data_IF_376623616654
#
_entry.id   IF_376623616654
#
_cell.length_a   1.000
_cell.length_b   1.000
_cell.length_c   1.000
_cell.angle_alpha   90.00
_cell.angle_beta   90.00
_cell.angle_gamma   90.00
#
_symmetry.space_group_name_H-M   'P 1'
#
loop_
_entity.id
_entity.type
_entity.pdbx_description
1 polymer ?
#
# COMPACT_ATOMS: atom_id res chain seq x y z
N UNK A 1 25.99 -46.21 3.99
CA UNK A 1 27.55 -46.15 3.18
C UNK A 1 28.41 -45.12 3.95
N UNK A 2 28.88 -45.21 5.19
CA UNK A 2 30.11 -46.60 5.54
C UNK A 2 30.82 -46.22 4.36
N UNK A 3 32.24 -45.85 5.62
CA UNK A 3 33.61 -45.83 4.60
C UNK A 3 34.18 -44.18 4.90
N UNK A 4 35.27 -44.21 6.15
CA UNK A 4 36.18 -45.36 6.82
C UNK A 4 37.96 -45.46 5.61
N UNK A 5 38.59 -45.41 7.05
CA UNK A 5 40.21 -44.87 6.28
C UNK A 5 41.18 -44.29 5.96
N UNK A 6 42.06 -43.73 6.90
CA UNK A 6 43.74 -44.27 6.91
C UNK A 6 44.46 -44.33 6.46
N UNK A 7 45.25 -42.92 6.80
CA UNK A 7 46.61 -43.30 5.60
C UNK A 7 47.52 -42.08 6.24
N UNK A 8 48.56 -42.41 6.58
CA UNK A 8 49.79 -42.08 7.83
C UNK A 8 51.01 -40.92 6.97
N UNK A 9 51.66 -40.60 7.24
CA UNK A 9 53.01 -40.42 7.11
C UNK A 9 53.87 -38.91 7.22
N UNK A 10 54.21 -38.62 7.71
CA UNK A 10 55.51 -38.09 7.18
C UNK A 10 56.03 -36.55 8.05
N UNK A 11 57.69 -37.20 8.96
CA UNK A 11 57.88 -36.06 9.89
C UNK A 11 58.47 -35.21 9.13
N UNK A 12 59.17 -33.99 9.70
CA UNK A 12 59.87 -32.82 9.57
C UNK A 12 60.17 -32.07 10.86
N UNK A 13 61.44 -32.34 11.62
CA UNK A 13 62.32 -31.68 12.05
C UNK A 13 62.69 -30.18 11.51
N UNK A 14 62.48 -29.27 12.14
CA UNK A 14 62.63 -27.71 11.45
C UNK A 14 62.40 -26.34 12.68
N UNK A 15 63.61 -26.07 13.40
CA UNK A 15 63.85 -25.15 14.23
C UNK A 15 63.07 -24.27 14.93
N UNK A 16 63.60 -24.08 16.13
CA UNK A 16 62.43 -23.21 17.89
C UNK A 16 62.75 -21.98 17.12
N UNK A 17 61.49 -21.28 16.52
CA UNK A 17 61.77 -20.23 16.34
C UNK A 17 60.88 -19.17 17.26
N UNK A 18 61.55 -18.43 17.93
CA UNK A 18 61.40 -17.46 19.67
C UNK A 18 60.05 -17.09 19.33
N UNK A 19 58.63 -16.82 20.34
CA UNK A 19 58.18 -16.79 20.82
C UNK A 19 57.72 -15.05 20.54
N UNK A 20 57.09 -14.26 19.85
CA UNK A 20 56.89 -13.25 19.43
C UNK A 20 56.36 -12.10 20.52
N UNK A 21 57.20 -11.21 21.20
CA UNK A 21 56.83 -10.53 22.07
C UNK A 21 55.10 -10.13 22.40
N UNK A 22 54.41 -10.55 23.03
CA UNK A 22 52.75 -9.22 22.69
C UNK A 22 53.08 -8.38 23.56
N UNK A 23 52.67 -7.18 22.47
CA UNK A 23 52.76 -5.56 23.39
C UNK A 23 51.78 -5.83 24.39
N UNK A 24 52.01 -4.99 25.65
CA UNK A 24 51.32 -4.81 26.87
C UNK A 24 49.98 -4.40 26.33
N UNK A 25 48.80 -4.59 26.37
CA UNK A 25 47.62 -4.47 26.31
C UNK A 25 47.15 -3.30 26.62
N UNK A 26 47.24 -2.02 25.76
CA UNK A 26 46.64 -0.74 25.90
C UNK A 26 45.57 -0.64 27.43
N UNK A 27 46.03 0.24 28.34
CA UNK A 27 44.62 0.16 29.30
C UNK A 27 43.31 0.77 28.56
N UNK A 28 42.82 0.04 29.29
CA UNK A 28 40.89 0.06 28.50
C UNK A 28 40.73 1.43 29.10
N UNK A 29 39.87 2.76 28.27
CA UNK A 29 39.75 3.69 28.70
C UNK A 29 38.66 3.86 30.08
N UNK A 30 39.21 4.59 30.56
CA UNK A 30 38.47 4.96 31.85
C UNK A 30 36.57 5.28 31.77
N UNK A 31 36.10 4.22 32.93
CA UNK A 31 34.58 4.93 32.55
C UNK A 31 34.26 5.89 32.67
N UNK A 32 33.26 6.94 31.43
CA UNK A 32 33.13 8.28 31.66
C UNK A 32 32.48 8.59 32.77
N UNK A 33 32.85 9.21 33.11
CA UNK A 33 31.81 10.17 34.73
C UNK A 33 29.94 9.88 34.19
N UNK A 34 29.28 9.18 35.10
CA UNK A 34 27.94 9.28 35.50
C UNK A 34 27.50 10.68 34.78
N UNK A 35 26.53 11.00 34.15
CA UNK A 35 26.00 11.87 33.77
C UNK A 35 25.09 12.60 34.94
N UNK A 36 25.13 13.59 35.56
CA UNK A 36 24.75 14.07 36.47
C UNK A 36 23.32 13.94 36.92
N UNK A 37 21.69 13.78 37.51
CA UNK A 37 20.75 13.55 38.12
C UNK A 37 19.66 14.65 37.05
N UNK A 38 19.32 14.44 35.84
CA UNK A 38 18.35 15.56 35.80
C UNK A 38 17.52 16.38 36.68
N UNK A 39 17.60 18.07 36.81
CA UNK A 39 16.98 18.74 37.37
C UNK A 39 15.24 18.96 37.48
N UNK A 40 14.60 19.02 38.37
CA UNK A 40 13.05 18.85 38.10
C UNK A 40 12.81 19.91 37.25
N UNK A 41 13.35 20.94 36.72
CA UNK A 41 13.02 21.96 35.76
C UNK A 41 13.19 21.41 34.25
N UNK A 42 14.25 20.85 34.24
CA UNK A 42 14.17 20.10 33.02
C UNK A 42 13.54 18.69 33.20
N UNK A 43 12.99 18.15 34.04
CA UNK A 43 12.15 17.17 33.53
C UNK A 43 10.97 18.04 33.46
N UNK A 44 10.11 18.88 33.76
CA UNK A 44 8.94 19.15 34.16
C UNK A 44 8.95 20.11 32.16
N UNK A 45 10.02 20.78 31.60
CA UNK A 45 10.05 21.44 30.79
C UNK A 45 9.95 20.13 29.48
N UNK A 46 10.55 19.43 29.31
CA UNK A 46 10.71 17.85 28.43
C UNK A 46 9.00 17.79 28.58
N UNK A 47 8.52 17.33 29.50
CA UNK A 47 7.45 16.63 30.00
C UNK A 47 6.33 17.42 29.03
N UNK A 48 6.38 19.06 29.46
CA UNK A 48 5.12 19.60 28.56
C UNK A 48 5.58 19.89 27.46
N UNK A 49 7.29 19.54 26.46
CA UNK A 49 6.87 19.44 25.12
C UNK A 49 6.64 18.05 24.59
N UNK A 50 7.26 17.07 25.14
CA UNK A 50 6.63 15.73 24.83
C UNK A 50 4.57 15.80 24.61
N UNK A 51 4.30 15.87 25.44
CA UNK A 51 2.71 16.25 26.47
C UNK A 51 2.32 16.78 24.53
N UNK A 52 2.64 18.02 24.78
CA UNK A 52 2.04 18.71 23.45
C UNK A 52 2.24 18.05 22.12
N UNK A 53 3.65 17.18 21.98
CA UNK A 53 3.84 16.97 20.93
C UNK A 53 2.54 15.76 20.82
N UNK A 54 2.44 14.90 21.56
CA UNK A 54 1.58 13.45 21.70
C UNK A 54 0.18 14.10 20.77
N UNK A 55 -0.45 14.95 21.83
CA UNK A 55 -1.99 15.99 21.76
C UNK A 55 -1.93 16.34 20.57
N UNK A 56 -0.78 16.87 20.01
CA UNK A 56 -1.39 17.40 18.44
C UNK A 56 -0.89 16.43 17.55
N UNK A 57 -0.39 15.24 18.03
CA UNK A 57 0.09 14.11 16.67
C UNK A 57 -1.50 13.00 16.94
N UNK A 58 -1.87 13.21 18.15
CA UNK A 58 -3.93 12.43 18.22
C UNK A 58 -4.56 12.80 17.58
N UNK A 59 -4.57 13.81 17.61
CA UNK A 59 -5.18 14.88 17.16
C UNK A 59 -5.51 15.13 15.56
N UNK A 60 -4.34 15.12 14.78
CA UNK A 60 -4.10 14.95 13.25
C UNK A 60 -3.87 13.71 12.62
N UNK A 61 -3.99 12.94 13.50
CA UNK A 61 -4.40 11.16 13.33
C UNK A 61 -5.73 11.47 12.93
N UNK A 62 -6.25 11.57 14.25
CA UNK A 62 -7.89 11.60 13.95
C UNK A 62 -8.20 12.09 13.04
N UNK A 63 -7.73 13.45 12.52
CA UNK A 63 -8.53 14.19 11.49
C UNK A 63 -8.12 13.61 10.02
N UNK A 64 -7.13 13.04 9.82
CA UNK A 64 -6.08 12.58 8.77
C UNK A 64 -6.99 10.78 8.48
N UNK A 65 -7.56 10.05 9.39
CA UNK A 65 -7.84 8.85 9.17
C UNK A 65 -9.58 9.27 9.04
N UNK A 66 -10.27 9.97 9.41
CA UNK A 66 -11.21 10.43 9.13
C UNK A 66 -11.41 10.86 7.30
N UNK A 67 -10.87 12.13 7.23
CA UNK A 67 -10.87 12.51 5.50
C UNK A 67 -9.83 11.02 4.70
N UNK A 68 -9.48 10.11 5.50
CA UNK A 68 -9.13 8.62 4.79
C UNK A 68 -10.35 7.87 4.44
N UNK A 69 -11.15 7.79 5.19
CA UNK A 69 -12.27 7.04 5.43
C UNK A 69 -13.16 7.65 4.64
N UNK A 70 -13.70 8.94 4.50
CA UNK A 70 -14.31 9.82 3.15
C UNK A 70 -13.86 9.07 1.84
N UNK A 71 -12.48 9.82 1.86
CA UNK A 71 -11.60 9.53 0.62
C UNK A 71 -12.22 7.86 0.28
N UNK A 72 -11.90 6.85 1.13
CA UNK A 72 -12.47 5.45 0.77
C UNK A 72 -13.92 5.46 0.14
N UNK A 73 -14.70 5.79 0.72
CA UNK A 73 -16.03 6.11 0.63
C UNK A 73 -16.72 6.35 -0.78
N UNK A 74 -15.70 7.65 -0.77
CA UNK A 74 -15.88 8.63 -2.38
C UNK A 74 -15.28 7.43 -3.34
N UNK A 75 -14.02 6.63 -3.07
CA UNK A 75 -13.79 5.77 -4.29
C UNK A 75 -14.84 4.51 -4.14
N UNK A 76 -15.01 4.25 -3.47
CA UNK A 76 -16.05 3.02 -3.61
C UNK A 76 -17.14 3.32 -4.70
N UNK A 77 -17.40 5.18 -4.64
CA UNK A 77 -18.77 5.15 -5.69
C UNK A 77 -18.53 5.36 -7.00
N UNK A 78 -16.70 6.03 -6.84
CA UNK A 78 -16.24 6.18 -8.42
C UNK A 78 -15.52 4.51 -9.26
N UNK A 79 -15.23 3.84 -8.20
CA UNK A 79 -14.94 2.45 -8.86
C UNK A 79 -16.36 1.67 -9.31
N UNK A 80 -17.64 2.06 -8.75
CA UNK A 80 -18.53 1.09 -9.08
C UNK A 80 -19.08 1.88 -10.65
N UNK A 81 -19.20 3.51 -10.49
CA UNK A 81 -19.36 3.42 -11.80
C UNK A 81 -18.38 3.74 -12.94
N UNK A 82 -17.12 3.46 -12.76
CA UNK A 82 -16.08 3.27 -13.55
C UNK A 82 -16.60 1.39 -13.98
N UNK A 83 -17.19 0.91 -13.19
CA UNK A 83 -16.99 -0.69 -13.65
C UNK A 83 -18.69 -0.75 -14.22
N UNK A 84 -19.71 -0.20 -13.65
CA UNK A 84 -21.06 -0.24 -14.51
C UNK A 84 -20.56 0.81 -16.11
N UNK A 85 -19.35 1.61 -16.28
CA UNK A 85 -19.90 2.14 -17.50
C UNK A 85 -18.86 1.28 -18.26
N UNK A 86 -17.42 0.76 -18.21
CA UNK A 86 -17.07 -0.40 -18.78
C UNK A 86 -17.87 -1.91 -18.90
N UNK A 87 -18.71 -2.40 -18.23
CA UNK A 87 -19.61 -3.44 -18.72
C UNK A 87 -20.30 -2.70 -19.73
N UNK A 88 -21.27 -1.53 -19.50
CA UNK A 88 -22.04 -1.12 -20.47
C UNK A 88 -21.42 -1.08 -21.70
N UNK A 89 -20.49 -1.03 -21.87
CA UNK A 89 -19.62 -0.50 -23.37
C UNK A 89 -19.42 -1.76 -23.62
N UNK A 90 -18.89 -2.84 -23.39
CA UNK A 90 -18.79 -4.55 -23.70
C UNK A 90 -19.94 -4.85 -24.01
N UNK A 91 -21.17 -5.21 -23.17
CA UNK A 91 -22.05 -5.84 -23.30
C UNK A 91 -22.86 -4.62 -24.45
N UNK A 92 -22.71 -3.50 -25.08
CA UNK A 92 -23.47 -2.84 -26.10
C UNK A 92 -23.91 -3.87 -27.27
N UNK A 93 -22.71 -4.29 -27.95
CA UNK A 93 -23.40 -4.92 -29.18
C UNK A 93 -24.16 -6.10 -28.97
N UNK A 94 -24.49 -6.66 -27.37
CA UNK A 94 -25.25 -7.62 -27.31
C UNK A 94 -26.96 -6.97 -26.83
N UNK A 95 -26.48 -5.92 -26.27
CA UNK A 95 -27.79 -5.17 -26.25
C UNK A 95 -28.59 -5.45 -27.24
N UNK A 96 -30.15 -5.72 -27.04
CA UNK A 96 -31.40 -5.69 -27.99
C UNK A 96 -31.37 -3.82 -27.87
N UNK A 97 -31.05 -2.84 -28.82
CA UNK A 97 -31.33 -1.59 -29.10
C UNK A 97 -32.50 -1.03 -29.99
N UNK A 98 -33.36 -2.27 -30.43
CA UNK A 98 -34.75 -2.35 -31.10
C UNK A 98 -34.16 -1.16 -32.54
N UNK A 99 -35.63 0.06 -32.43
CA UNK A 99 -35.09 0.98 -33.51
C UNK A 99 -34.10 1.91 -33.32
N UNK A 100 -33.18 1.76 -32.26
CA UNK A 100 -31.84 2.20 -32.03
C UNK A 100 -30.42 1.85 -33.27
N UNK A 101 -31.27 0.44 -33.25
CA UNK A 101 -29.73 -0.35 -34.28
C UNK A 101 -29.81 0.14 -35.74
N UNK A 102 -31.27 0.88 -36.28
CA UNK A 102 -31.54 1.25 -37.59
C UNK A 102 -30.74 2.67 -37.47
N UNK A 103 -30.91 3.09 -36.39
CA UNK A 103 -30.02 4.50 -36.09
C UNK A 103 -28.26 4.63 -37.08
N UNK A 104 -28.00 4.77 -38.15
CA UNK A 104 -26.85 4.44 -38.35
C UNK A 104 -25.57 5.54 -37.20
N UNK A 105 -24.64 4.97 -36.71
CA UNK A 105 -23.74 5.47 -36.19
C UNK A 105 -23.93 5.82 -34.25
N UNK A 106 -25.08 5.18 -33.86
CA UNK A 106 -25.38 5.12 -32.80
C UNK A 106 -24.97 4.38 -32.00
N UNK A 107 -24.76 3.24 -31.82
CA UNK A 107 -23.91 2.49 -30.97
C UNK A 107 -22.09 2.73 -30.99
N UNK A 108 -21.91 3.40 -31.47
CA UNK A 108 -20.47 3.80 -31.93
C UNK A 108 -20.72 5.15 -30.80
N UNK A 109 -21.30 6.15 -31.14
CA UNK A 109 -21.75 7.08 -30.27
C UNK A 109 -22.44 6.73 -28.55
N UNK A 110 -22.60 5.98 -28.77
CA UNK A 110 -23.04 5.25 -27.29
C UNK A 110 -22.03 4.87 -26.49
N UNK A 111 -21.12 4.12 -27.13
CA UNK A 111 -19.77 3.69 -26.88
C UNK A 111 -19.01 4.38 -26.53
N UNK A 112 -18.68 5.90 -27.26
CA UNK A 112 -18.07 6.77 -26.77
C UNK A 112 -18.40 7.63 -25.45
N UNK A 113 -19.49 7.80 -25.46
CA UNK A 113 -20.21 8.13 -24.36
C UNK A 113 -20.50 7.79 -22.83
N UNK A 114 -19.98 6.09 -23.34
CA UNK A 114 -19.97 4.92 -21.87
C UNK A 114 -18.75 5.43 -21.44
N UNK A 115 -17.17 5.28 -22.33
CA UNK A 115 -15.84 5.56 -22.30
C UNK A 115 -15.20 6.61 -22.00
N UNK A 116 -16.20 7.58 -22.06
CA UNK A 116 -16.06 9.22 -21.59
C UNK A 116 -16.96 9.37 -20.02
N UNK A 117 -17.86 8.63 -19.84
CA UNK A 117 -17.75 8.31 -18.33
C UNK A 117 -17.13 7.67 -17.68
N UNK A 118 -16.51 6.28 -18.03
CA UNK A 118 -15.57 5.30 -16.99
C UNK A 118 -14.29 6.71 -17.34
N UNK A 119 -13.96 7.38 -18.27
CA UNK A 119 -12.33 8.37 -17.83
C UNK A 119 -12.83 8.99 -16.74
N UNK A 120 -14.29 9.26 -16.65
CA UNK A 120 -14.33 10.26 -15.49
C UNK A 120 -14.40 9.88 -14.20
N UNK A 121 -14.79 8.64 -13.81
CA UNK A 121 -14.84 7.75 -12.66
C UNK A 121 -13.37 7.00 -12.45
N UNK A 122 -12.65 7.17 -13.27
CA UNK A 122 -11.59 6.80 -13.45
C UNK A 122 -10.20 8.36 -12.79
N UNK A 123 -10.40 9.18 -13.30
CA UNK A 123 -10.30 10.65 -12.51
C UNK A 123 -10.81 11.04 -11.16
N UNK A 124 -11.75 10.21 -11.09
CA UNK A 124 -12.71 10.95 -9.56
C UNK A 124 -11.97 9.61 -8.56
N UNK A 125 -11.68 8.13 -8.86
CA UNK A 125 -10.89 7.33 -7.98
C UNK A 125 -9.43 7.69 -8.34
N UNK A 126 -8.22 7.93 -8.84
CA UNK A 126 -7.69 8.63 -8.99
C UNK A 126 -7.18 9.82 -7.79
N UNK A 127 -8.25 10.85 -7.73
CA UNK A 127 -8.22 11.79 -6.76
C UNK A 127 -8.85 11.39 -5.39
N UNK A 128 -9.63 10.13 -5.50
CA UNK A 128 -9.83 9.12 -3.96
C UNK A 128 -8.39 9.20 -3.16
N UNK A 129 -7.71 7.82 -4.43
CA UNK A 129 -6.31 7.45 -4.46
C UNK A 129 -5.51 8.46 -3.58
N UNK A 130 -5.18 9.59 -3.93
CA UNK A 130 -4.72 10.59 -3.57
C UNK A 130 -4.93 10.81 -2.38
N UNK A 131 -5.79 11.59 -1.80
CA UNK A 131 -6.41 12.31 -0.98
C UNK A 131 -6.15 10.41 0.24
N UNK A 132 -6.44 9.37 0.25
CA UNK A 132 -5.77 8.66 1.17
C UNK A 132 -4.38 8.32 1.02
N UNK A 133 -3.39 8.83 0.57
CA UNK A 133 -1.79 9.39 0.51
C UNK A 133 -1.66 10.25 1.56
N UNK A 134 -2.51 11.58 0.62
CA UNK A 134 -1.71 12.53 1.48
C UNK A 134 -2.24 12.07 3.35
N UNK A 135 -3.31 11.81 3.62
CA UNK A 135 -3.91 11.07 4.64
C UNK A 135 -2.61 10.27 5.66
N UNK A 136 -2.34 9.86 4.34
CA UNK A 136 -1.21 8.26 4.98
C UNK A 136 0.01 9.26 5.21
N UNK A 137 0.48 9.62 4.43
CA UNK A 137 1.72 10.73 4.79
C UNK A 137 1.32 11.72 6.30
N UNK A 138 0.15 12.62 5.92
CA UNK A 138 -0.02 13.08 7.19
C UNK A 138 0.34 12.63 8.79
N UNK A 139 -0.25 11.26 8.70
CA UNK A 139 -0.02 10.11 9.56
C UNK A 139 1.62 9.63 9.92
N UNK A 140 1.90 9.59 9.15
CA UNK A 140 3.60 9.12 9.49
C UNK A 140 4.06 10.66 9.85
N UNK A 141 4.10 11.63 9.47
CA UNK A 141 4.76 13.15 9.86
C UNK A 141 3.55 13.36 11.44
N UNK A 142 2.73 12.49 11.56
CA UNK A 142 2.41 13.08 13.24
C UNK A 142 3.49 11.88 14.20
N UNK A 143 3.58 10.77 13.54
CA UNK A 143 4.81 10.17 14.22
C UNK A 143 5.88 9.75 14.22
N UNK A 144 6.09 10.81 13.25
CA UNK A 144 7.85 11.18 13.32
C UNK A 144 7.79 12.74 14.09
N UNK A 145 6.80 13.10 14.34
CA UNK A 145 6.96 14.38 15.15
C UNK A 145 7.07 13.94 16.60
N UNK A 146 6.09 12.99 16.87
CA UNK A 146 6.60 12.40 18.29
C UNK A 146 7.85 12.32 18.65
N UNK A 147 8.26 11.25 17.32
CA UNK A 147 9.79 10.55 17.72
C UNK A 147 10.76 10.99 17.83
N UNK A 148 10.77 12.77 17.00
CA UNK A 148 11.69 13.31 16.45
C UNK A 148 11.75 14.70 18.01
N UNK A 149 11.58 14.37 18.92
CA UNK A 149 11.03 15.02 20.34
C UNK A 149 12.07 14.50 21.16
N UNK A 150 13.24 15.43 21.57
CA UNK A 150 14.26 14.59 22.10
C UNK A 150 13.83 13.83 23.41
N UNK A 151 14.85 12.76 23.57
CA UNK A 151 15.14 11.72 24.60
C UNK A 151 16.14 10.87 24.48
N UNK A 152 16.52 11.51 24.44
CA UNK A 152 18.32 11.34 24.54
C UNK A 152 18.93 10.98 25.83
N UNK A 153 18.81 11.31 27.06
CA UNK A 153 18.93 10.89 28.59
C UNK A 153 17.44 9.99 28.44
N UNK A 154 18.25 8.86 29.43
CA UNK A 154 18.08 6.95 29.25
C UNK A 154 16.34 7.22 30.40
N UNK A 155 16.48 8.50 31.44
CA UNK A 155 14.98 8.96 31.89
C UNK A 155 14.10 9.69 31.12
N UNK A 156 14.45 9.66 30.18
CA UNK A 156 13.13 10.44 29.43
C UNK A 156 12.73 9.43 28.45
N UNK A 157 13.38 8.40 27.86
CA UNK A 157 13.06 7.00 26.92
C UNK A 157 12.15 6.43 28.31
N UNK A 158 12.13 5.99 29.57
CA UNK A 158 11.17 5.40 30.68
C UNK A 158 10.10 5.94 31.20
N UNK A 159 10.27 7.17 31.15
CA UNK A 159 9.36 8.63 31.61
C UNK A 159 8.30 8.29 30.96
N UNK A 160 7.08 8.05 31.87
CA UNK A 160 5.98 8.23 31.56
C UNK A 160 5.55 10.03 31.16
N UNK A 161 5.05 10.15 30.03
CA UNK A 161 4.50 11.58 29.10
C UNK A 161 3.38 11.67 30.34
N UNK A 162 2.28 11.34 30.39
CA UNK A 162 1.33 11.44 31.01
C UNK A 162 0.86 10.61 32.15
N UNK A 163 0.03 9.20 32.15
CA UNK A 163 -0.12 8.73 33.62
C UNK A 163 0.85 7.47 33.03
N UNK A 164 0.94 6.62 32.05
CA UNK A 164 1.05 5.27 31.94
C UNK A 164 2.19 5.27 31.13
N UNK A 165 1.78 5.86 30.06
CA UNK A 165 2.77 5.84 28.72
C UNK A 165 4.11 6.65 28.41
N UNK A 166 5.34 5.84 28.52
CA UNK A 166 6.32 6.18 27.75
C UNK A 166 6.25 6.67 26.27
N UNK A 167 6.78 7.83 25.98
CA UNK A 167 7.22 8.47 24.61
C UNK A 167 7.29 7.78 23.66
N UNK A 168 8.53 6.45 23.94
CA UNK A 168 8.38 5.84 22.44
C UNK A 168 7.54 4.76 22.50
N UNK A 169 6.51 4.35 23.19
CA UNK A 169 4.83 3.49 23.32
C UNK A 169 4.24 4.24 22.58
N UNK A 170 4.02 5.73 22.69
CA UNK A 170 3.16 6.26 22.37
C UNK A 170 3.41 6.91 20.77
N UNK A 171 4.81 7.18 20.44
CA UNK A 171 5.25 7.06 18.80
C UNK A 171 5.25 5.76 18.14
N UNK A 172 5.29 4.39 18.89
CA UNK A 172 5.22 3.21 18.12
C UNK A 172 3.56 3.16 17.74
N UNK A 173 2.54 3.71 18.96
CA UNK A 173 1.09 3.37 18.13
C UNK A 173 0.92 4.13 17.59
N UNK A 174 1.21 5.82 17.32
CA UNK A 174 1.29 5.97 15.91
C UNK A 174 1.53 5.57 14.78
N UNK A 175 2.87 5.12 15.00
CA UNK A 175 3.46 4.67 13.96
C UNK A 175 2.83 3.33 13.34
N UNK A 176 2.44 2.25 13.42
CA UNK A 176 1.34 1.45 14.07
C UNK A 176 -0.06 1.90 12.29
N UNK A 177 -0.03 3.01 13.25
CA UNK A 177 -1.03 3.48 12.52
C UNK A 177 -1.15 3.98 10.76
N UNK A 178 -0.27 4.90 10.87
CA UNK A 178 0.40 5.63 10.38
C UNK A 178 1.09 4.65 8.75
N UNK A 179 1.37 2.90 9.28
CA UNK A 179 2.17 2.25 8.26
C UNK A 179 1.21 1.06 8.01
N UNK A 180 -0.04 1.05 8.38
CA UNK A 180 -1.66 0.79 7.73
C UNK A 180 -1.89 1.31 6.56
N UNK A 181 -2.01 2.76 6.99
CA UNK A 181 -2.76 3.80 6.15
C UNK A 181 -1.59 3.32 5.07
N UNK A 182 -0.77 3.42 5.18
CA UNK A 182 0.36 3.54 4.11
C UNK A 182 0.26 2.27 2.91
N UNK A 183 0.47 1.12 3.49
CA UNK A 183 0.27 0.06 3.27
C UNK A 183 -1.19 -0.18 2.30
N UNK A 184 -2.31 0.55 3.03
CA UNK A 184 -3.55 0.58 2.24
C UNK A 184 -3.48 1.54 0.88
N UNK A 185 -2.84 2.42 1.17
CA UNK A 185 -2.63 3.38 0.08
C UNK A 185 -2.30 3.12 -1.28
N UNK A 186 -0.97 2.05 -1.00
CA UNK A 186 0.04 1.77 -1.90
C UNK A 186 -0.60 0.29 -2.75
N UNK A 187 -1.44 -0.61 -1.89
CA UNK A 187 -2.26 -1.05 -2.40
C UNK A 187 -3.34 -0.72 -2.96
N UNK A 188 -4.35 0.46 -2.92
CA UNK A 188 -4.81 1.26 -3.52
C UNK A 188 -4.40 1.90 -4.95
N UNK A 189 -3.41 2.48 -5.11
CA UNK A 189 -2.41 2.78 -6.07
C UNK A 189 -2.50 1.88 -7.51
N UNK A 190 -1.40 0.76 -6.51
CA UNK A 190 -1.77 -0.48 -7.74
C UNK A 190 -3.01 -1.01 -8.58
N UNK A 191 -3.98 -0.40 -7.79
CA UNK A 191 -5.54 -1.13 -8.66
C UNK A 191 -5.57 -0.12 -9.08
N UNK A 192 -5.52 0.93 -8.86
CA UNK A 192 -6.20 1.85 -9.99
C UNK A 192 -5.23 2.40 -11.13
N UNK A 193 -3.64 2.22 -11.09
CA UNK A 193 -3.12 2.04 -12.06
C UNK A 193 -3.54 1.47 -13.11
N UNK A 194 -3.84 0.12 -12.74
CA UNK A 194 -4.32 -1.20 -13.27
C UNK A 194 -5.35 -1.05 -13.77
N UNK A 195 -6.50 -0.47 -13.73
CA UNK A 195 -7.57 0.29 -14.20
C UNK A 195 -7.72 1.28 -15.16
N UNK A 196 -6.49 1.97 -15.15
CA UNK A 196 -6.23 3.08 -16.00
C UNK A 196 -5.54 2.45 -17.13
N UNK A 197 -4.74 1.26 -16.88
CA UNK A 197 -4.75 1.05 -17.99
C UNK A 197 -5.46 -0.24 -18.70
N UNK A 198 -6.47 -0.30 -18.21
CA UNK A 198 -7.77 -1.30 -18.68
C UNK A 198 -8.69 -0.17 -19.43
N UNK A 199 -9.02 0.97 -18.91
CA UNK A 199 -9.41 2.32 -19.53
C UNK A 199 -8.69 2.14 -20.67
N UNK A 200 -7.67 2.81 -20.97
CA UNK A 200 -7.25 3.14 -22.15
C UNK A 200 -7.18 1.76 -23.25
N UNK A 201 -6.88 0.88 -22.72
CA UNK A 201 -6.92 -0.84 -23.55
C UNK A 201 -7.74 -0.60 -24.29
N UNK A 202 -9.08 -0.19 -23.92
CA UNK A 202 -10.77 -0.21 -23.95
C UNK A 202 -10.78 0.88 -25.18
N UNK A 203 -10.28 1.69 -25.71
CA UNK A 203 -9.93 2.91 -26.53
C UNK A 203 -9.64 2.76 -27.42
N UNK A 204 -8.52 1.59 -27.47
CA UNK A 204 -7.66 1.14 -28.98
C UNK A 204 -8.36 0.70 -29.85
N UNK A 205 -9.15 -0.33 -29.73
CA UNK A 205 -9.97 -1.46 -30.22
C UNK A 205 -10.85 -1.13 -31.82
N UNK A 206 -10.38 0.41 -32.41
CA UNK A 206 -10.82 0.53 -33.49
C UNK A 206 -9.48 0.09 -34.71
N UNK A 207 -8.98 -0.07 -35.00
CA UNK A 207 -7.89 -0.43 -36.05
C UNK A 207 -6.51 -1.58 -35.60
N UNK A 208 -7.14 -2.50 -35.90
CA UNK A 208 -6.42 -3.66 -35.72
C UNK A 208 -6.89 -4.31 -37.48
N UNK A 209 -6.32 -3.87 -38.54
CA UNK A 209 -5.52 -4.09 -39.76
C UNK A 209 -5.02 -5.66 -39.55
N UNK A 210 -5.60 -6.53 -39.91
CA UNK A 210 -5.38 -7.46 -40.35
C UNK A 210 -4.12 -7.87 -40.99
N UNK A 211 -2.86 -8.27 -40.78
CA UNK A 211 -1.75 -8.33 -41.77
C UNK A 211 -1.71 -9.23 -42.64
N UNK A 212 -2.39 -9.17 -43.86
CA UNK A 212 -2.78 -9.83 -45.20
C UNK A 212 -1.46 -10.44 -45.13
N UNK A 213 -1.44 -11.85 -45.72
CA UNK A 213 0.09 -12.74 -45.88
C UNK A 213 0.33 -13.76 -45.76
N UNK A 214 -0.77 -14.59 -45.90
CA UNK A 214 0.19 -15.98 -46.58
C UNK A 214 -1.07 -16.96 -47.31
N UNK A 215 -0.42 -16.65 -48.67
CA UNK A 215 -1.24 -17.68 -49.87
C UNK A 215 -0.66 -19.02 -49.16
N UNK A 216 -1.63 -19.94 -48.76
CA UNK A 216 -1.31 -21.07 -48.55
C UNK A 216 -2.34 -21.70 -48.79
N UNK A 217 -2.46 -22.48 -50.38
CA UNK A 217 -3.79 -23.52 -51.05
C UNK A 217 -3.64 -24.81 -50.96
N UNK A 218 -4.58 -25.57 -49.94
CA UNK A 218 -4.73 -26.85 -49.73
C UNK A 218 -5.88 -27.43 -48.98
N UNK A 219 -6.09 -28.01 -50.07
CA UNK A 219 -7.98 -28.38 -49.12
C UNK A 219 -8.18 -29.52 -48.92
N UNK A 220 -9.12 -29.88 -48.31
CA UNK A 220 -9.95 -30.59 -47.57
C UNK A 220 -11.50 -30.95 -46.72
N UNK A 221 -11.94 -31.18 -47.07
CA UNK A 221 -13.10 -30.76 -46.75
C UNK A 221 -13.55 -31.89 -45.36
N UNK A 222 -14.10 -30.87 -44.53
CA UNK A 222 -14.75 -31.65 -42.71
C UNK A 222 -15.64 -30.28 -42.31
N UNK A 223 -17.11 -30.55 -43.04
CA UNK A 223 -18.16 -29.90 -42.55
C UNK A 223 -18.60 -30.00 -40.86
N UNK A 224 -18.13 -28.91 -40.17
CA UNK A 224 -18.04 -28.70 -39.01
C UNK A 224 -18.86 -26.99 -39.09
N UNK A 225 -19.73 -26.84 -39.03
CA UNK A 225 -20.57 -25.61 -38.18
C UNK A 225 -20.40 -25.04 -37.48
N UNK A 226 -19.29 -24.41 -36.77
CA UNK A 226 -18.56 -24.08 -35.84
C UNK A 226 -19.40 -22.33 -35.98
N UNK A 227 -20.16 -22.24 -34.86
CA UNK A 227 -21.14 -20.88 -34.76
C UNK A 227 -19.80 -19.72 -34.51
N UNK A 228 -19.79 -18.78 -35.36
CA UNK A 228 -18.66 -18.07 -34.92
C UNK A 228 -19.18 -16.24 -34.07
N UNK A 229 -20.86 -16.78 -33.29
CA UNK A 229 -20.53 -16.19 -32.21
C UNK A 229 -20.29 -16.10 -30.54
N UNK A 230 -19.29 -16.45 -30.59
CA UNK A 230 -18.82 -16.76 -29.12
C UNK A 230 -17.67 -15.28 -28.93
N UNK A 231 -16.86 -15.00 -29.73
CA UNK A 231 -16.02 -13.88 -29.37
C UNK A 231 -16.42 -13.22 -28.56
N UNK A 232 -17.33 -12.44 -28.91
CA UNK A 232 -17.91 -11.09 -27.74
C UNK A 232 -18.41 -11.03 -26.71
N UNK A 233 -18.91 -12.18 -26.36
CA UNK A 233 -19.47 -12.89 -24.57
C UNK A 233 -18.30 -13.05 -24.23
N UNK A 234 -17.80 -13.80 -24.62
CA UNK A 234 -16.02 -14.04 -23.59
C UNK A 234 -15.10 -13.09 -22.98
N UNK A 235 -15.39 -12.06 -24.04
CA UNK A 235 -14.67 -10.74 -23.85
C UNK A 235 -14.97 -9.51 -22.59
N UNK A 236 -16.13 -10.20 -22.48
CA UNK A 236 -17.08 -9.58 -21.59
C UNK A 236 -17.33 -9.90 -20.16
N UNK A 237 -17.53 -11.12 -20.05
CA UNK A 237 -17.67 -11.64 -18.94
C UNK A 237 -16.10 -11.94 -18.32
N UNK A 238 -14.86 -12.05 -19.06
CA UNK A 238 -13.61 -11.71 -18.63
C UNK A 238 -13.10 -10.67 -18.20
N UNK A 239 -13.99 -9.43 -18.82
CA UNK A 239 -13.96 -8.15 -17.82
C UNK A 239 -15.09 -8.00 -16.77
N UNK A 240 -15.75 -8.34 -16.47
CA UNK A 240 -16.98 -8.51 -15.47
C UNK A 240 -15.76 -9.11 -14.45
N UNK A 241 -15.63 -10.29 -14.58
CA UNK A 241 -14.42 -10.73 -13.27
C UNK A 241 -13.49 -9.87 -12.81
N UNK A 242 -12.59 -9.26 -14.03
CA UNK A 242 -11.69 -8.86 -13.59
C UNK A 242 -12.33 -7.22 -12.38
N UNK A 243 -12.94 -6.53 -13.36
CA UNK A 243 -13.64 -5.81 -12.25
C UNK A 243 -14.51 -5.82 -11.02
N UNK A 244 -14.83 -7.41 -10.94
CA UNK A 244 -15.17 -7.90 -9.81
C UNK A 244 -14.23 -7.79 -8.91
N UNK A 245 -13.32 -8.48 -9.38
CA UNK A 245 -11.77 -8.20 -8.16
C UNK A 245 -11.28 -6.91 -7.84
N UNK A 246 -11.46 -5.85 -8.70
CA UNK A 246 -11.32 -4.89 -8.61
C UNK A 246 -11.73 -4.09 -7.20
N UNK A 247 -13.57 -4.52 -7.79
CA UNK A 247 -14.36 -3.61 -6.54
C UNK A 247 -14.41 -4.64 -5.29
N UNK A 248 -14.02 -5.68 -5.07
CA UNK A 248 -13.67 -6.37 -3.63
C UNK A 248 -12.72 -5.84 -3.12
N UNK A 249 -11.28 -5.78 -3.64
CA UNK A 249 -10.24 -4.99 -3.41
C UNK A 249 -10.13 -4.31 -2.77
N UNK A 250 -11.04 -3.19 -3.39
CA UNK A 250 -11.08 -1.89 -3.41
C UNK A 250 -12.07 -2.09 -1.66
N UNK A 251 -12.69 -2.24 -1.96
CA UNK A 251 -13.67 -2.99 -0.52
C UNK A 251 -12.75 -3.53 1.01
N UNK A 252 -12.22 -4.51 0.59
CA UNK A 252 -11.63 -5.32 1.44
C UNK A 252 -10.72 -4.85 2.48
N UNK A 253 -9.96 -3.34 2.10
CA UNK A 253 -9.00 -2.62 3.03
C UNK A 253 -8.30 -3.28 3.95
N UNK A 254 -7.92 -4.42 2.94
CA UNK A 254 -6.76 -5.68 3.95
C UNK A 254 -5.80 -5.04 4.92
N UNK A 255 -5.18 -3.48 4.59
CA UNK A 255 -3.80 -3.27 5.52
C UNK A 255 -4.81 -2.68 6.97
N UNK A 256 -5.77 -2.41 6.54
CA UNK A 256 -6.08 -1.14 7.75
C UNK A 256 -7.26 -2.51 8.73
N UNK A 257 -6.55 -2.60 10.25
CA UNK A 257 -7.69 -3.27 10.54
C UNK A 257 -7.61 -1.43 11.92
N UNK A 258 -8.98 -1.00 11.50
CA UNK A 258 -9.76 0.06 11.87
C UNK A 258 -10.39 -0.07 13.20
N UNK A 259 -10.17 -1.17 14.05
CA UNK A 259 -10.31 -1.73 15.51
C UNK A 259 -9.30 -1.41 15.68
N UNK A 260 -7.73 -2.20 15.33
CA UNK A 260 -6.71 -1.80 15.91
C UNK A 260 -5.90 -0.32 16.27
N UNK A 261 -6.26 0.33 14.90
CA UNK A 261 -6.17 1.92 14.91
C UNK A 261 -7.20 2.69 15.69
N UNK A 262 -8.21 2.46 16.16
CA UNK A 262 -9.37 3.18 17.08
C UNK A 262 -8.83 2.76 18.67
N UNK A 263 -8.22 1.23 18.64
CA UNK A 263 -7.96 0.94 20.08
C UNK A 263 -6.62 1.06 20.25
N UNK A 264 -5.22 1.74 19.83
CA UNK A 264 -4.84 2.57 19.63
C UNK A 264 -4.30 3.92 19.86
N UNK A 265 -5.70 4.89 19.40
CA UNK A 265 -5.88 6.11 19.55
C UNK A 265 -6.41 6.62 20.60
N UNK A 266 -7.63 5.45 21.22
CA UNK A 266 -8.30 5.40 22.48
C UNK A 266 -7.11 4.83 23.55
N UNK A 267 -6.37 4.34 23.43
CA UNK A 267 -5.53 3.87 24.30
C UNK A 267 -4.51 5.46 24.52
N UNK A 268 -4.22 5.83 23.30
CA UNK A 268 -3.21 7.31 23.82
C UNK A 268 -4.25 8.34 24.82
N UNK A 269 -5.96 8.30 24.09
CA UNK A 269 -6.61 9.64 24.26
C UNK A 269 -7.06 9.37 26.30
N UNK A 270 -6.95 7.81 26.52
CA UNK A 270 -7.15 7.78 27.85
C UNK A 270 -6.34 7.97 28.82
N UNK A 271 -5.09 7.78 28.18
CA UNK A 271 -3.58 7.93 29.04
C UNK A 271 -3.86 9.34 28.89
N UNK A 272 -3.73 10.47 28.21
CA UNK A 272 -3.90 11.60 28.01
C UNK A 272 -5.08 12.26 29.59
N UNK A 273 -6.17 11.70 29.43
CA UNK A 273 -7.51 12.10 30.43
C UNK A 273 -7.11 11.50 31.63
N UNK A 274 -6.10 10.76 31.78
CA UNK A 274 -5.83 9.89 33.15
C UNK A 274 -5.21 11.27 34.30
N UNK A 275 -4.90 12.46 33.74
CA UNK A 275 -3.95 13.42 33.76
C UNK A 275 -3.97 15.30 33.58
#
# INVERSE_FOLDING_TARGET
MSGAEAGAGGGGAGAAAAPPSTPPAAPAPAPAPAAAPPTPLEQRQWRRGAQTGVRVAVTTAKSARARGAEASAAGTRAITALTNALLEAAYLPTRPLGLLAEAPGFAEAARRKLLGRAERALRELEGCWQRLAEAAEELRAAADGVSAHPADARWQRGSPVFSALPLPRAAALLRGVAEAAAREAEAKRRLVTALASLVRGSGGGGGSAHPGGSSGQGGGGGDRGAGAGGGAGAGAEALRERLTVAIASWLARPFVDDEAADAALATLTEDMAGF
#
